data_IF_192879393706
#
_entry.id   IF_192879393706
#
_cell.length_a   1.000
_cell.length_b   1.000
_cell.length_c   1.000
_cell.angle_alpha   90.00
_cell.angle_beta   90.00
_cell.angle_gamma   90.00
#
_symmetry.space_group_name_H-M   'P 1'
#
loop_
_entity.id
_entity.type
_entity.pdbx_description
1 polymer ?
#
# COMPACT_ATOMS: atom_id res chain seq x y z
N UNK A 1 10.14 -24.57 1.14
CA UNK A 1 10.25 -23.84 -0.18
C UNK A 1 8.93 -23.71 -1.08
N UNK A 2 8.00 -23.12 -0.99
CA UNK A 2 6.89 -23.18 -1.67
C UNK A 2 7.40 -22.44 -3.26
N UNK A 3 6.96 -23.35 -4.15
CA UNK A 3 7.05 -22.68 -5.69
C UNK A 3 6.69 -21.31 -5.42
N UNK A 4 7.27 -20.05 -6.08
CA UNK A 4 6.24 -18.95 -6.48
C UNK A 4 5.67 -19.39 -7.71
N UNK A 5 4.73 -19.31 -7.50
CA UNK A 5 3.51 -19.73 -8.93
C UNK A 5 3.49 -18.44 -9.77
N UNK A 6 4.76 -17.96 -10.69
CA UNK A 6 4.23 -16.94 -11.35
C UNK A 6 2.73 -16.35 -12.55
N UNK A 7 2.87 -15.99 -12.26
CA UNK A 7 1.70 -15.87 -13.49
C UNK A 7 1.95 -14.33 -14.41
N UNK A 8 1.94 -14.56 -15.52
CA UNK A 8 1.69 -13.22 -16.48
C UNK A 8 0.49 -12.93 -16.55
N UNK A 9 0.17 -11.59 -17.34
CA UNK A 9 -1.12 -10.65 -17.48
C UNK A 9 -1.63 -11.88 -18.56
N UNK A 10 -1.28 -12.46 -19.67
CA UNK A 10 -1.93 -13.59 -20.40
C UNK A 10 -3.42 -13.87 -20.07
N UNK A 11 -4.73 -14.03 -20.93
CA UNK A 11 -5.55 -14.23 -20.74
C UNK A 11 -5.79 -15.92 -19.58
N UNK A 12 -4.96 -16.55 -20.31
CA UNK A 12 -5.04 -17.64 -19.48
C UNK A 12 -4.14 -17.75 -17.71
N UNK A 13 -3.26 -16.84 -17.94
CA UNK A 13 -2.52 -16.74 -16.49
C UNK A 13 -3.68 -15.75 -15.64
N UNK A 14 -4.60 -14.85 -16.29
CA UNK A 14 -5.45 -14.13 -15.45
C UNK A 14 -6.67 -15.48 -15.10
N UNK A 15 -7.19 -16.16 -15.71
CA UNK A 15 -8.28 -16.69 -15.61
C UNK A 15 -7.35 -17.59 -14.28
N UNK A 16 -6.53 -18.49 -14.97
CA UNK A 16 -5.51 -19.58 -13.43
C UNK A 16 -5.75 -19.12 -12.34
N UNK A 17 -4.56 -17.49 -12.54
CA UNK A 17 -4.63 -17.32 -10.86
C UNK A 17 -6.18 -16.97 -10.24
N UNK A 18 -7.20 -15.99 -10.96
CA UNK A 18 -8.26 -16.79 -10.34
C UNK A 18 -8.55 -17.43 -9.74
N UNK A 19 -8.67 -18.51 -10.59
CA UNK A 19 -9.32 -20.32 -9.86
C UNK A 19 -8.52 -20.65 -8.91
N UNK A 20 -7.18 -20.53 -8.89
CA UNK A 20 -6.26 -20.90 -7.53
C UNK A 20 -6.54 -20.07 -6.52
N UNK A 21 -6.61 -18.45 -7.19
CA UNK A 21 -7.26 -18.14 -5.52
C UNK A 21 -8.78 -18.40 -4.50
N UNK A 22 -9.87 -18.79 -6.09
CA UNK A 22 -10.91 -19.23 -5.44
C UNK A 22 -11.23 -20.40 -4.81
N UNK A 23 -10.28 -21.25 -5.20
CA UNK A 23 -10.02 -23.03 -4.40
C UNK A 23 -9.23 -22.36 -3.34
N UNK A 24 -8.19 -21.98 -3.17
CA UNK A 24 -7.23 -21.56 -1.95
C UNK A 24 -8.76 -21.01 -1.11
N UNK A 25 -9.79 -20.06 -1.04
CA UNK A 25 -10.01 -19.71 -0.27
C UNK A 25 -11.42 -20.02 -0.15
N UNK A 26 -11.43 -21.40 -0.95
CA UNK A 26 -13.03 -22.34 -0.55
C UNK A 26 -14.18 -21.99 -0.98
N UNK A 27 -14.08 -20.59 -2.03
CA UNK A 27 -15.20 -20.15 -2.73
C UNK A 27 -15.28 -20.19 -4.00
N UNK A 28 -16.74 -20.11 -4.35
CA UNK A 28 -16.97 -19.49 -5.56
C UNK A 28 -17.22 -18.27 -6.22
N UNK A 29 -17.00 -17.60 -5.22
CA UNK A 29 -16.95 -15.84 -5.82
C UNK A 29 -16.52 -15.29 -4.67
N UNK A 30 -15.96 -14.20 -5.18
CA UNK A 30 -15.24 -13.23 -4.77
C UNK A 30 -15.37 -11.88 -4.49
N UNK A 31 -15.43 -11.01 -3.60
CA UNK A 31 -15.75 -9.99 -3.50
C UNK A 31 -15.23 -8.60 -4.28
N UNK A 32 -13.96 -8.63 -4.27
CA UNK A 32 -12.68 -7.97 -4.61
C UNK A 32 -11.63 -8.74 -5.79
N UNK A 33 -11.79 -8.74 -6.90
CA UNK A 33 -10.80 -8.99 -7.88
C UNK A 33 -9.39 -7.75 -7.51
N UNK A 34 -8.04 -8.51 -7.64
CA UNK A 34 -7.00 -7.55 -8.16
C UNK A 34 -5.85 -7.78 -8.80
N UNK A 35 -5.56 -6.99 -10.03
CA UNK A 35 -4.62 -7.19 -10.86
C UNK A 35 -3.40 -6.11 -9.34
N UNK A 36 -2.15 -7.40 -9.26
CA UNK A 36 -1.35 -6.83 -7.42
C UNK A 36 -0.12 -5.99 -8.17
N UNK A 37 0.12 -5.84 -9.08
CA UNK A 37 0.98 -4.96 -9.98
C UNK A 37 1.07 -5.17 -11.73
N UNK A 38 1.76 -4.36 -12.71
CA UNK A 38 1.66 -4.49 -14.02
C UNK A 38 2.78 -5.44 -14.82
N UNK A 39 1.82 -6.03 -15.46
CA UNK A 39 2.70 -7.02 -16.14
C UNK A 39 2.84 -6.07 -17.31
N UNK A 40 3.86 -5.34 -18.24
CA UNK A 40 3.62 -4.16 -19.11
C UNK A 40 4.55 -5.47 -20.34
N UNK A 41 4.76 -6.71 -20.51
CA UNK A 41 5.09 -7.56 -21.33
C UNK A 41 3.69 -7.95 -22.42
N UNK A 42 2.49 -7.59 -21.99
CA UNK A 42 1.40 -8.21 -22.26
C UNK A 42 0.51 -7.03 -22.77
N UNK A 43 -0.25 -6.48 -23.50
CA UNK A 43 -1.05 -5.50 -23.94
C UNK A 43 -2.01 -5.20 -22.69
N UNK A 44 -2.41 -4.51 -21.95
CA UNK A 44 -3.41 -4.12 -21.25
C UNK A 44 -4.80 -4.43 -21.72
N UNK A 45 -4.96 -4.41 -22.75
CA UNK A 45 -6.58 -4.74 -23.34
C UNK A 45 -6.61 -6.05 -23.29
N UNK A 46 -5.35 -7.22 -23.47
CA UNK A 46 -5.76 -8.39 -23.67
C UNK A 46 -6.07 -8.72 -22.22
N UNK A 47 -5.30 -8.27 -21.49
CA UNK A 47 -5.17 -8.34 -20.07
C UNK A 47 -6.98 -8.15 -19.30
N UNK A 48 -7.09 -7.10 -19.80
CA UNK A 48 -8.90 -5.99 -19.36
C UNK A 48 -9.94 -7.00 -19.96
N UNK A 49 -9.70 -7.36 -21.42
CA UNK A 49 -10.53 -8.43 -21.88
C UNK A 49 -10.92 -9.66 -20.74
N UNK A 50 -9.96 -10.31 -20.40
CA UNK A 50 -10.14 -11.77 -19.87
C UNK A 50 -10.62 -11.33 -18.41
N UNK A 51 -10.11 -10.30 -18.10
CA UNK A 51 -11.37 -9.22 -16.06
C UNK A 51 -12.42 -9.11 -16.72
N UNK A 52 -12.53 -8.45 -17.57
CA UNK A 52 -14.16 -8.32 -17.56
C UNK A 52 -14.94 -9.71 -17.92
N UNK A 53 -14.38 -10.65 -18.78
CA UNK A 53 -14.56 -11.96 -19.19
C UNK A 53 -15.50 -12.43 -17.90
N UNK A 54 -14.07 -12.78 -16.97
CA UNK A 54 -14.36 -13.24 -15.43
C UNK A 54 -15.35 -12.80 -14.35
N UNK A 55 -15.48 -11.27 -14.80
CA UNK A 55 -16.49 -10.16 -13.97
C UNK A 55 -17.97 -10.75 -14.58
N UNK A 56 -17.80 -10.83 -15.81
CA UNK A 56 -19.02 -10.86 -16.75
C UNK A 56 -19.91 -12.45 -16.01
N UNK A 57 -18.59 -13.59 -16.04
CA UNK A 57 -18.87 -14.96 -15.67
C UNK A 57 -19.47 -14.94 -14.07
N UNK A 58 -19.46 -13.94 -13.15
CA UNK A 58 -19.75 -13.78 -11.63
C UNK A 58 -18.66 -14.01 -10.92
N UNK A 59 -17.60 -14.46 -11.20
CA UNK A 59 -16.45 -14.81 -10.18
C UNK A 59 -16.36 -14.06 -9.49
N UNK A 60 -16.17 -12.40 -9.50
CA UNK A 60 -16.17 -11.35 -8.71
C UNK A 60 -16.66 -10.13 -8.29
N UNK A 61 -16.94 -9.15 -7.88
CA UNK A 61 -17.87 -8.25 -7.82
C UNK A 61 -17.13 -6.77 -8.17
N UNK A 62 -16.05 -6.65 -7.51
CA UNK A 62 -15.54 -5.58 -8.05
C UNK A 62 -14.39 -5.85 -8.54
N UNK A 63 -13.43 -4.79 -8.79
CA UNK A 63 -12.02 -4.88 -9.72
C UNK A 63 -11.36 -4.23 -9.11
N UNK A 64 -9.70 -4.22 -8.48
CA UNK A 64 -8.78 -3.33 -7.69
C UNK A 64 -7.77 -3.21 -8.76
N UNK A 65 -6.91 -2.58 -8.67
CA UNK A 65 -5.45 -2.64 -9.35
C UNK A 65 -4.53 -1.79 -8.05
N UNK A 66 -2.76 -2.54 -8.41
CA UNK A 66 -1.93 -2.00 -7.58
C UNK A 66 -0.74 -2.06 -7.89
N UNK A 67 -0.17 -1.11 -7.49
CA UNK A 67 1.44 -0.75 -7.87
C UNK A 67 2.16 -0.33 -9.66
N UNK A 68 0.56 0.33 -10.03
CA UNK A 68 0.71 0.76 -11.71
C UNK A 68 0.98 1.92 -11.57
N UNK A 69 1.64 2.92 -12.09
CA UNK A 69 1.77 4.41 -12.33
C UNK A 69 0.74 5.14 -12.92
N UNK A 70 0.40 6.53 -12.41
CA UNK A 70 -0.45 7.32 -12.63
C UNK A 70 -1.09 7.11 -14.22
N UNK A 71 -0.28 7.38 -14.67
CA UNK A 71 -0.63 7.49 -16.39
C UNK A 71 -1.11 5.56 -17.02
N UNK A 72 -0.89 4.76 -16.58
CA UNK A 72 -1.38 3.25 -16.45
C UNK A 72 -2.60 3.29 -16.20
N UNK A 73 -2.51 3.84 -15.09
CA UNK A 73 -4.26 4.18 -14.39
C UNK A 73 -4.77 4.43 -15.34
N UNK A 74 -4.67 5.70 -16.04
CA UNK A 74 -5.62 6.65 -16.47
C UNK A 74 -5.77 5.90 -18.00
N UNK A 75 -5.02 5.14 -18.63
CA UNK A 75 -4.49 3.83 -19.98
C UNK A 75 -5.87 3.10 -19.85
N UNK A 76 -5.82 2.27 -18.04
CA UNK A 76 -6.83 1.01 -18.19
C UNK A 76 -8.22 1.65 -17.80
N UNK A 77 -8.09 2.92 -17.32
CA UNK A 77 -9.79 3.38 -17.19
C UNK A 77 -10.28 3.81 -18.59
N UNK A 78 -9.33 4.80 -19.51
CA UNK A 78 -10.36 4.43 -20.73
C UNK A 78 -10.30 3.43 -22.02
N UNK A 79 -9.50 2.02 -22.17
CA UNK A 79 -9.48 0.75 -22.01
C UNK A 79 -11.12 0.61 -21.83
N UNK A 80 -11.18 0.57 -20.61
CA UNK A 80 -12.28 -0.38 -19.99
C UNK A 80 -13.39 0.69 -20.15
N UNK A 81 -13.02 2.13 -20.18
CA UNK A 81 -14.54 2.82 -20.82
C UNK A 81 -14.58 2.94 -22.11
N UNK A 82 -14.13 3.00 -23.00
CA UNK A 82 -13.73 2.49 -24.74
C UNK A 82 -14.70 1.45 -25.20
N UNK A 83 -14.46 0.16 -24.05
CA UNK A 83 -15.15 -0.86 -24.54
C UNK A 83 -16.33 -1.63 -24.03
N UNK A 84 -16.90 -0.46 -22.70
CA UNK A 84 -17.88 -0.63 -21.88
C UNK A 84 -17.37 -2.02 -21.10
N UNK A 85 -16.22 -2.30 -20.42
CA UNK A 85 -15.79 -2.96 -19.56
C UNK A 85 -15.52 -2.69 -17.93
N UNK A 86 -15.58 -3.75 -17.07
CA UNK A 86 -15.44 -3.50 -16.01
C UNK A 86 -14.06 -2.51 -15.75
N UNK A 87 -14.20 -1.63 -14.91
CA UNK A 87 -13.41 -0.53 -14.44
C UNK A 87 -12.88 -0.80 -13.08
N UNK A 88 -11.40 -0.63 -12.66
CA UNK A 88 -11.32 -0.36 -11.33
C UNK A 88 -11.90 -0.01 -10.78
N UNK A 89 -12.02 0.22 -9.49
CA UNK A 89 -12.69 1.24 -8.51
C UNK A 89 -12.22 0.95 -7.19
N UNK A 90 -11.01 0.56 -7.10
CA UNK A 90 -9.72 0.05 -6.35
C UNK A 90 -8.80 0.34 -6.70
N UNK A 91 -7.69 1.28 -6.45
CA UNK A 91 -6.15 1.13 -6.11
C UNK A 91 -5.69 0.95 -4.85
N UNK A 92 -4.67 -0.30 -4.63
CA UNK A 92 -4.24 -0.51 -3.26
C UNK A 92 -2.45 0.17 -3.50
N UNK A 93 -2.29 0.94 -2.89
CA UNK A 93 -1.20 1.54 -2.74
C UNK A 93 -0.44 1.82 -1.00
N UNK A 94 1.15 1.64 -1.57
CA UNK A 94 1.77 2.34 -0.32
C UNK A 94 1.75 4.06 -0.09
N UNK A 95 1.31 4.00 1.31
CA UNK A 95 1.32 5.67 1.51
C UNK A 95 0.88 5.67 3.04
N UNK A 96 2.14 6.28 3.86
CA UNK A 96 2.26 6.91 4.85
C UNK A 96 3.12 8.49 5.26
N UNK A 97 3.50 8.52 6.30
CA UNK A 97 3.71 9.73 6.63
C UNK A 97 5.23 10.42 6.22
N UNK A 98 6.55 8.85 5.81
CA UNK A 98 7.56 8.98 5.11
C UNK A 98 7.19 8.47 3.72
N UNK A 99 6.36 8.25 3.55
CA UNK A 99 6.10 7.53 1.48
C UNK A 99 4.92 8.43 0.97
N UNK A 100 5.05 10.01 0.29
CA UNK A 100 4.04 10.24 0.33
C UNK A 100 3.98 10.69 -1.39
N UNK A 101 4.84 9.79 -2.31
CA UNK A 101 5.05 10.34 -3.59
C UNK A 101 3.90 10.18 -4.47
N UNK A 102 2.66 9.00 -3.82
CA UNK A 102 1.53 9.26 -4.46
C UNK A 102 0.78 10.37 -4.56
N UNK A 103 0.96 11.42 -3.55
CA UNK A 103 0.34 12.91 -3.68
C UNK A 103 -0.10 13.64 -5.10
N UNK A 104 0.89 13.69 -5.80
CA UNK A 104 1.12 14.60 -6.69
C UNK A 104 0.45 14.06 -8.27
N UNK A 105 0.55 13.27 -8.69
CA UNK A 105 0.07 12.53 -9.78
C UNK A 105 -1.11 11.50 -9.42
N UNK A 106 -0.88 10.50 -8.65
CA UNK A 106 -1.40 9.07 -8.62
C UNK A 106 -2.87 9.78 -7.31
N UNK A 107 -3.01 10.34 -6.75
CA UNK A 107 -3.99 10.63 -6.01
C UNK A 107 -4.87 11.59 -7.00
N UNK A 108 -4.84 12.52 -7.29
CA UNK A 108 -5.41 13.56 -8.53
C UNK A 108 -5.81 12.43 -9.96
N UNK A 109 -5.11 11.62 -10.06
CA UNK A 109 -5.59 10.87 -11.05
C UNK A 109 -6.61 9.59 -10.81
N UNK A 110 -6.38 9.11 -9.60
CA UNK A 110 -7.68 8.47 -9.18
C UNK A 110 -8.64 9.32 -8.55
N UNK A 111 -8.96 10.39 -8.13
CA UNK A 111 -10.16 11.72 -7.83
C UNK A 111 -10.71 11.54 -9.07
N UNK A 112 -9.61 11.57 -10.43
CA UNK A 112 -10.73 11.84 -11.68
C UNK A 112 -11.31 10.83 -12.12
N UNK A 113 -10.45 9.63 -11.52
CA UNK A 113 -11.37 8.32 -12.74
C UNK A 113 -12.78 7.71 -11.44
N UNK A 114 -12.62 8.57 -10.29
CA UNK A 114 -13.31 8.09 -9.39
C UNK A 114 -12.92 6.51 -8.44
N UNK A 115 -11.68 6.27 -8.24
CA UNK A 115 -11.41 5.04 -7.79
C UNK A 115 -10.93 5.54 -6.29
N UNK A 116 -11.20 4.50 -5.34
CA UNK A 116 -11.05 4.29 -4.03
C UNK A 116 -9.62 3.99 -4.04
N UNK A 117 -8.43 5.04 -3.05
CA UNK A 117 -7.66 4.56 -2.28
C UNK A 117 -7.40 3.83 -0.85
N UNK A 118 -7.01 2.39 -1.37
CA UNK A 118 -6.90 1.45 -0.31
C UNK A 118 -5.10 1.39 0.27
N UNK A 119 -5.41 1.76 1.36
CA UNK A 119 -3.39 1.87 1.61
C UNK A 119 -2.92 0.55 2.34
N UNK A 120 -1.78 0.30 2.00
CA UNK A 120 -1.10 -0.85 2.69
C UNK A 120 0.41 -0.33 3.09
N UNK A 121 1.02 -0.71 4.59
CA UNK A 121 1.89 -0.41 5.31
C UNK A 121 2.04 0.99 5.88
N UNK A 122 0.69 1.20 6.73
CA UNK A 122 0.43 2.73 7.49
C UNK A 122 1.44 3.06 8.40
N UNK A 123 2.49 1.95 8.81
CA UNK A 123 3.49 2.09 9.54
C UNK A 123 4.81 1.55 9.34
N UNK A 124 4.68 1.53 7.62
CA UNK A 124 6.36 1.34 7.15
C UNK A 124 6.86 -0.42 7.81
N UNK A 125 5.71 -1.25 7.43
CA UNK A 125 5.84 -2.52 7.96
C UNK A 125 6.22 -2.20 9.59
N UNK A 126 6.41 -1.40 10.11
CA UNK A 126 6.53 -1.60 11.52
C UNK A 126 7.94 -0.40 11.87
N UNK A 127 8.34 0.14 10.61
CA UNK A 127 9.36 1.36 10.94
C UNK A 127 8.73 2.31 11.89
N UNK A 128 7.47 2.67 11.49
CA UNK A 128 6.71 3.71 12.34
C UNK A 128 6.45 3.28 13.85
N UNK A 129 6.86 2.26 14.10
CA UNK A 129 6.73 2.03 15.22
C UNK A 129 7.79 1.91 16.50
N UNK A 130 8.81 2.62 15.79
CA UNK A 130 9.95 2.72 16.38
C UNK A 130 10.75 1.73 17.26
N UNK A 131 10.48 0.46 16.76
CA UNK A 131 11.16 -0.45 17.91
C UNK A 131 12.65 -1.01 17.24
N UNK A 132 13.01 -0.64 15.66
CA UNK A 132 14.08 -0.46 15.21
C UNK A 132 14.81 0.19 15.29
N UNK A 133 16.39 0.12 15.48
CA UNK A 133 17.64 0.93 16.07
C UNK A 133 18.17 1.14 14.77
N UNK A 134 18.71 2.47 14.69
CA UNK A 134 20.29 2.69 13.94
C UNK A 134 21.49 0.89 13.94
N UNK A 135 21.87 1.12 12.91
CA UNK A 135 22.86 -0.05 13.30
C UNK A 135 22.11 -1.59 13.83
N UNK A 136 20.93 -1.77 13.62
CA UNK A 136 20.37 -3.33 14.79
C UNK A 136 20.72 -4.03 13.80
N UNK A 137 21.47 -5.63 13.89
CA UNK A 137 22.00 -6.42 13.06
C UNK A 137 20.78 -7.60 13.44
N UNK A 138 20.11 -8.09 14.44
CA UNK A 138 19.32 -8.86 15.17
C UNK A 138 18.07 -8.49 15.06
N UNK A 139 17.25 -9.47 14.18
CA UNK A 139 15.78 -9.26 13.45
C UNK A 139 15.18 -10.49 14.18
N UNK A 140 13.58 -10.02 14.52
CA UNK A 140 12.75 -11.07 14.83
C UNK A 140 12.48 -12.08 13.68
N UNK A 141 12.58 -13.20 13.63
CA UNK A 141 12.19 -14.71 12.99
C UNK A 141 11.17 -14.52 12.47
N UNK A 142 10.84 -13.97 11.23
CA UNK A 142 9.34 -14.03 10.39
C UNK A 142 8.96 -12.39 10.54
N UNK A 143 9.68 -11.87 11.15
CA UNK A 143 9.35 -10.48 11.05
C UNK A 143 9.59 -9.73 9.71
N UNK A 144 8.58 -8.76 9.11
CA UNK A 144 9.10 -7.76 7.92
C UNK A 144 10.34 -7.65 7.76
N UNK A 145 11.01 -7.23 9.00
CA UNK A 145 12.27 -6.73 8.93
C UNK A 145 13.37 -8.12 8.89
N UNK A 146 12.91 -9.15 9.18
CA UNK A 146 13.54 -10.27 9.00
C UNK A 146 15.16 -10.71 7.09
N UNK A 147 15.95 -10.55 7.32
CA UNK A 147 16.97 -10.50 6.67
C UNK A 147 16.84 -12.26 5.96
N UNK A 148 16.62 -12.83 6.79
CA UNK A 148 16.61 -14.37 5.94
C UNK A 148 14.88 -14.20 4.82
N UNK A 149 14.28 -13.90 4.78
CA UNK A 149 13.40 -13.56 4.31
C UNK A 149 13.21 -12.36 2.73
N UNK A 150 13.28 -13.41 1.96
CA UNK A 150 13.00 -12.02 0.45
C UNK A 150 11.70 -10.88 0.77
N UNK A 151 10.92 -10.55 1.57
CA UNK A 151 10.23 -9.46 1.95
C UNK A 151 11.02 -8.42 2.94
N UNK A 152 11.69 -9.56 3.80
CA UNK A 152 12.41 -8.57 5.05
C UNK A 152 14.02 -8.07 4.25
N UNK A 153 14.53 -8.23 3.06
CA UNK A 153 15.51 -8.12 2.46
C UNK A 153 15.04 -6.75 1.94
N UNK A 154 14.04 -6.65 0.98
CA UNK A 154 13.31 -5.52 0.10
C UNK A 154 12.69 -4.49 0.99
N UNK A 155 12.47 -5.05 2.60
CA UNK A 155 11.98 -3.78 2.91
C UNK A 155 12.90 -3.15 4.05
N UNK A 156 14.22 -3.84 4.23
CA UNK A 156 15.41 -3.43 4.89
C UNK A 156 15.56 -2.68 3.66
N UNK A 157 15.62 -3.13 2.89
CA UNK A 157 15.90 -1.74 1.86
C UNK A 157 15.06 -0.59 0.99
N UNK A 158 14.50 -0.87 1.70
CA UNK A 158 13.43 0.65 1.55
C UNK A 158 13.31 1.93 3.08
N UNK A 159 13.48 0.86 4.21
CA UNK A 159 13.59 1.96 5.73
C UNK A 159 15.09 1.80 6.35
N UNK A 160 15.65 0.67 6.33
CA UNK A 160 16.75 0.11 7.06
C UNK A 160 17.91 1.74 6.50
N UNK A 161 17.71 2.26 6.62
CA UNK A 161 19.17 3.50 6.11
C UNK A 161 19.15 4.82 7.10
N UNK A 162 20.35 5.57 7.20
CA UNK A 162 20.74 6.54 7.91
C UNK A 162 19.42 7.93 7.33
N UNK A 163 19.38 7.93 6.34
CA UNK A 163 17.81 8.89 6.07
C UNK A 163 16.49 8.69 6.48
N UNK A 164 16.37 7.98 6.81
CA UNK A 164 15.11 6.89 7.08
C UNK A 164 14.85 7.34 9.06
N UNK A 165 16.18 6.91 9.44
CA UNK A 165 16.48 6.75 10.66
C UNK A 165 16.11 8.71 10.99
N UNK A 166 17.31 9.45 10.95
CA UNK A 166 17.07 10.89 10.89
C UNK A 166 15.83 11.01 10.94
N UNK A 167 14.66 11.23 10.02
CA UNK A 167 13.46 11.32 9.94
C UNK A 167 12.70 10.63 11.04
N UNK A 168 12.91 9.31 11.37
CA UNK A 168 12.62 8.70 12.73
C UNK A 168 13.08 9.40 14.10
N UNK A 169 13.96 9.66 14.07
CA UNK A 169 14.93 10.83 15.31
C UNK A 169 13.71 11.86 15.77
N UNK A 170 13.26 13.00 14.29
CA UNK A 170 12.80 13.96 14.51
C UNK A 170 11.46 13.69 15.02
N UNK A 171 10.84 12.84 14.56
CA UNK A 171 9.22 12.40 14.53
C UNK A 171 9.48 11.95 16.18
N UNK A 172 10.50 10.98 16.77
CA UNK A 172 10.82 10.22 18.24
C UNK A 172 10.65 11.72 19.05
N UNK A 173 11.62 12.54 18.66
CA UNK A 173 11.27 14.28 19.51
C UNK A 173 10.58 14.55 19.79
N UNK A 174 9.58 15.08 18.68
CA UNK A 174 8.79 15.40 18.75
C UNK A 174 7.14 14.55 19.46
N UNK A 175 7.33 13.73 18.89
CA UNK A 175 6.14 12.12 19.95
C UNK A 175 6.30 12.58 21.10
N UNK A 176 7.59 12.29 22.31
CA UNK A 176 7.49 12.09 23.46
C UNK A 176 7.34 13.58 23.95
N UNK A 177 7.77 14.69 23.30
CA UNK A 177 7.17 15.97 24.19
C UNK A 177 6.07 16.26 24.32
N UNK A 178 5.03 15.29 23.39
CA UNK A 178 3.42 15.49 23.85
C UNK A 178 2.91 14.24 24.19
N UNK A 179 4.03 13.20 24.41
CA UNK A 179 3.49 11.93 25.45
C UNK A 179 2.45 10.75 24.38
N UNK A 180 3.06 11.03 22.70
CA UNK A 180 2.85 10.29 21.82
C UNK A 180 3.52 9.27 21.60
N UNK A 181 2.81 8.08 20.99
CA UNK A 181 3.86 6.72 20.35
C UNK A 181 4.16 6.87 18.93
N UNK A 182 4.74 6.88 18.04
CA UNK A 182 5.63 7.35 16.70
C UNK A 182 4.30 6.36 15.78
N UNK A 183 3.81 5.41 16.54
CA UNK A 183 2.82 4.65 15.65
C UNK A 183 1.28 5.43 15.94
N UNK A 184 0.88 6.05 16.97
CA UNK A 184 -0.23 6.99 17.23
C UNK A 184 -0.20 8.23 16.06
N UNK A 185 1.23 8.86 16.56
CA UNK A 185 1.40 9.73 15.49
C UNK A 185 0.95 9.78 14.17
N UNK A 186 1.69 8.66 13.64
CA UNK A 186 1.64 7.59 11.71
C UNK A 186 -0.14 7.85 11.36
N UNK A 187 -0.92 6.93 12.61
CA UNK A 187 -1.73 6.63 12.26
C UNK A 187 -3.12 7.87 12.61
N UNK A 188 -3.05 9.12 13.18
CA UNK A 188 -3.77 9.99 13.38
C UNK A 188 -3.34 10.75 12.21
N UNK A 189 -1.88 11.33 11.81
CA UNK A 189 -1.70 11.84 10.76
C UNK A 189 -2.24 11.28 9.06
N UNK A 190 -2.02 9.86 9.02
CA UNK A 190 -3.40 9.01 8.03
C UNK A 190 -4.80 10.00 8.16
N UNK A 191 -5.15 9.64 9.32
CA UNK A 191 -6.79 10.00 9.36
C UNK A 191 -7.05 11.38 9.43
N UNK A 192 -6.21 11.88 9.96
CA UNK A 192 -6.58 13.81 10.07
C UNK A 192 -6.33 14.60 9.08
N UNK A 193 -4.91 14.52 8.77
CA UNK A 193 -4.04 15.63 7.97
C UNK A 193 -3.29 15.02 6.81
N UNK A 194 -3.73 13.99 6.28
CA UNK A 194 -3.47 13.19 4.89
C UNK A 194 -4.41 13.61 4.01
N UNK A 195 -3.79 13.83 2.63
CA UNK A 195 -4.80 14.14 1.31
C UNK A 195 -5.67 13.07 1.58
N UNK A 196 -5.89 12.18 2.07
CA UNK A 196 -6.86 10.82 2.10
C UNK A 196 -8.01 11.37 3.18
N UNK A 197 -8.37 11.17 2.96
CA UNK A 197 -9.74 11.13 3.76
C UNK A 197 -10.33 9.34 4.02
N UNK A 198 -10.68 8.98 5.08
CA UNK A 198 -11.20 7.71 5.59
C UNK A 198 -11.14 5.96 4.81
N UNK A 199 -10.19 5.72 4.27
CA UNK A 199 -10.12 4.42 3.90
C UNK A 199 -8.25 3.90 4.68
N UNK A 200 -8.84 3.01 5.73
CA UNK A 200 -7.64 2.14 6.67
C UNK A 200 -8.01 1.00 6.51
N UNK A 201 -6.74 0.06 6.08
CA UNK A 201 -6.56 -1.82 5.76
C UNK A 201 -5.09 -2.20 6.23
N UNK A 202 -4.90 -2.33 6.98
CA UNK A 202 -3.88 -3.44 7.55
C UNK A 202 -3.18 -3.65 8.94
N UNK A 203 -3.35 -5.06 9.66
CA UNK A 203 -2.89 -5.20 10.99
C UNK A 203 -2.34 -6.51 10.99
N UNK A 204 -1.57 -6.76 11.49
CA UNK A 204 -0.63 -8.06 11.98
C UNK A 204 -1.17 -8.68 12.83
N UNK A 205 -2.12 -8.43 13.90
CA UNK A 205 -2.14 -9.28 15.31
C UNK A 205 -3.74 -8.24 15.36
N UNK A 206 -4.71 -9.13 16.49
CA UNK A 206 -5.49 -8.42 17.05
C UNK A 206 -5.04 -7.02 17.53
N UNK A 207 -4.44 -7.44 18.69
CA UNK A 207 -3.58 -6.44 19.86
C UNK A 207 -3.35 -5.00 18.61
N UNK A 208 -2.43 -5.17 17.65
CA UNK A 208 -2.24 -4.18 16.49
C UNK A 208 -3.30 -3.48 16.29
N UNK A 209 -4.53 -4.33 15.71
CA UNK A 209 -5.53 -3.83 15.33
C UNK A 209 -6.50 -3.07 15.91
N UNK A 210 -6.73 -3.35 17.73
CA UNK A 210 -7.18 -2.36 18.54
C UNK A 210 -6.33 -1.36 18.43
N UNK A 211 -5.25 -1.44 19.04
CA UNK A 211 -4.11 -0.14 19.10
C UNK A 211 -4.46 0.77 17.58
N UNK A 212 -4.48 0.36 16.76
CA UNK A 212 -4.42 1.42 15.77
C UNK A 212 -5.73 1.87 15.21
N UNK A 213 -6.87 0.76 15.54
CA UNK A 213 -8.04 1.56 15.41
C UNK A 213 -8.65 2.79 16.44
N UNK A 214 -7.78 2.54 17.77
CA UNK A 214 -7.83 3.33 19.06
C UNK A 214 -7.40 4.82 18.70
N UNK A 215 -6.47 4.30 18.26
CA UNK A 215 -4.64 5.55 17.72
C UNK A 215 -6.12 6.42 16.14
N UNK A 216 -6.67 6.34 15.85
CA UNK A 216 -7.39 6.47 14.89
C UNK A 216 -8.65 7.43 15.38
N UNK A 217 -9.23 6.90 16.37
CA UNK A 217 -10.29 8.14 16.84
C UNK A 217 -10.01 9.04 17.92
N UNK A 218 -8.55 8.92 18.17
CA UNK A 218 -7.97 10.09 18.36
C UNK A 218 -7.78 11.50 17.80
N UNK A 219 -8.44 12.50 17.96
CA UNK A 219 -8.51 13.75 17.13
C UNK A 219 -6.74 14.27 16.79
N UNK A 220 -7.33 15.77 15.87
CA UNK A 220 -6.10 15.69 15.35
C UNK A 220 -4.57 16.14 15.76
N UNK A 221 -3.67 15.67 15.34
CA UNK A 221 -2.16 15.88 15.72
C UNK A 221 -2.13 17.35 16.20
N UNK A 222 -0.99 18.12 16.99
CA UNK A 222 -0.78 19.20 17.50
C UNK A 222 -0.14 19.68 16.04
N UNK A 223 0.05 21.33 15.95
CA UNK A 223 0.49 21.71 14.78
C UNK A 223 2.22 21.84 15.23
N UNK A 224 2.85 21.90 16.07
CA UNK A 224 4.05 21.49 16.26
C UNK A 224 4.67 19.93 15.86
N UNK A 225 3.75 19.23 15.95
CA UNK A 225 4.09 18.22 15.35
C UNK A 225 3.75 17.63 13.76
N UNK A 226 2.55 18.66 13.49
CA UNK A 226 2.28 18.17 11.83
C UNK A 226 3.91 18.89 11.26
N UNK A 227 4.49 20.37 11.81
CA UNK A 227 5.34 20.27 11.14
C UNK A 227 7.01 19.63 10.80
N UNK A 228 7.25 18.95 12.20
CA UNK A 228 8.13 18.14 12.36
C UNK A 228 7.58 17.27 11.10
N UNK A 229 6.49 16.19 11.32
CA UNK A 229 6.63 15.56 9.75
C UNK A 229 6.25 15.80 8.70
N UNK A 230 6.04 17.48 7.84
CA UNK A 230 6.98 18.11 6.84
C UNK A 230 8.23 18.08 6.70
N UNK A 231 8.65 18.47 7.95
CA UNK A 231 10.43 18.18 7.89
C UNK A 231 10.90 16.99 7.94
N UNK A 232 10.22 15.87 8.17
CA UNK A 232 10.99 14.57 8.15
C UNK A 232 10.70 13.81 6.91
N UNK A 233 9.50 14.38 6.33
CA UNK A 233 9.23 13.81 4.96
C UNK A 233 9.87 14.05 3.62
N UNK A 234 10.40 15.76 3.89
CA UNK A 234 11.30 16.15 3.33
C UNK A 234 12.75 15.71 3.41
N UNK A 235 12.99 15.08 4.23
CA UNK A 235 14.09 14.61 4.78
C UNK A 235 14.24 13.31 3.59
N UNK A 236 13.35 12.23 3.76
CA UNK A 236 13.01 11.14 3.29
C UNK A 236 12.87 11.16 1.41
N UNK A 237 12.41 11.88 1.36
CA UNK A 237 11.92 12.20 -0.19
C UNK A 237 12.80 11.55 -1.38
N UNK A 238 14.19 12.56 -1.60
CA UNK A 238 14.97 12.45 -2.67
C UNK A 238 15.21 10.67 -2.37
N UNK A 239 14.77 10.18 -1.20
CA UNK A 239 15.54 8.32 -1.66
C UNK A 239 14.13 7.57 -1.02
N UNK A 240 13.03 8.36 -1.28
CA UNK A 240 11.57 7.30 -0.81
C UNK A 240 11.54 6.31 -1.98
N UNK A 241 11.20 5.15 -1.71
CA UNK A 241 10.79 4.04 -2.97
C UNK A 241 9.98 5.03 -4.02
N UNK A 242 9.97 4.12 -4.99
CA UNK A 242 8.67 4.11 -5.70
C UNK A 242 7.75 3.50 -5.38
N UNK A 243 6.10 4.06 -5.61
CA UNK A 243 5.07 4.01 -5.61
C UNK A 243 4.43 2.51 -6.28
N UNK A 244 4.94 2.53 -7.37
CA UNK A 244 4.65 1.06 -8.22
C UNK A 244 6.02 0.71 -8.73
N UNK A 245 5.93 -0.63 -9.23
CA UNK A 245 6.76 -1.68 -9.91
C UNK A 245 7.17 -1.65 -11.25
#
# INVERSE_FOLDING_TARGET
MGKIIEYSHTADDVRRGLMDSLKALRTDRIDMFYLHGPDRSVPFEDTLREVNKLHREGYFSRFGISNYLSFEVAKICEICEKNRWVKPTVYQGIYHVLQRSIEAELVPCLRHYGISLYLFQPLAAGFLTGRYRRNQTDFEEGSRFDPKQWVGRMTQGRYFNDTYFDALDLITTVAKNHRLTIAEVAMRWLMHHSVLTGELGDASSLKHLEENLNDLEKGPLPEDVLEVLEKAWLVVKPVAPKYWH
#
